data_IF_212476471313
#
_entry.id   IF_212476471313
#
_cell.length_a   1.000
_cell.length_b   1.000
_cell.length_c   1.000
_cell.angle_alpha   90.00
_cell.angle_beta   90.00
_cell.angle_gamma   90.00
#
_symmetry.space_group_name_H-M   'P 1'
#
loop_
_entity.id
_entity.type
_entity.pdbx_description
1 polymer ?
#
# COMPACT_ATOMS: atom_id res chain seq x y z
N UNK A 1 9.24 0.26 14.90
CA UNK A 1 8.26 -1.51 15.24
C UNK A 1 9.24 -2.51 15.45
N UNK A 2 9.39 -3.40 16.17
CA UNK A 2 10.19 -3.89 16.50
C UNK A 2 9.73 -4.95 15.92
N UNK A 3 9.04 -5.73 15.65
CA UNK A 3 8.38 -6.82 14.63
C UNK A 3 7.87 -6.72 13.56
N UNK A 4 7.95 -7.17 12.55
CA UNK A 4 7.52 -7.36 11.06
C UNK A 4 5.77 -7.68 11.61
N UNK A 5 5.23 -6.35 10.84
CA UNK A 5 3.73 -7.01 10.64
C UNK A 5 3.52 -7.63 9.71
N UNK A 6 2.41 -9.04 9.75
CA UNK A 6 2.42 -9.58 8.56
C UNK A 6 0.93 -8.35 7.50
N UNK A 7 0.93 -7.29 7.96
CA UNK A 7 -0.32 -6.83 7.21
C UNK A 7 0.77 -5.13 7.60
N UNK A 8 0.95 -4.53 6.26
CA UNK A 8 1.63 -3.49 5.96
C UNK A 8 1.17 -2.29 6.22
N UNK A 9 -0.66 -2.48 5.93
CA UNK A 9 -1.91 -1.37 6.56
C UNK A 9 -1.57 -0.95 7.81
N UNK A 10 -1.05 -2.14 8.98
CA UNK A 10 -1.27 -1.95 10.53
C UNK A 10 0.05 -1.01 10.83
N UNK A 11 0.78 -1.32 10.03
CA UNK A 11 2.28 -0.94 10.21
C UNK A 11 2.05 0.40 9.61
N UNK A 12 2.00 0.89 8.78
CA UNK A 12 1.26 2.53 8.11
C UNK A 12 0.59 3.35 8.95
N UNK A 13 -0.76 2.85 9.47
CA UNK A 13 -1.78 3.32 10.65
C UNK A 13 -0.79 3.43 11.95
N UNK A 14 -0.07 2.58 12.40
CA UNK A 14 1.55 2.35 13.42
C UNK A 14 1.58 4.30 13.45
N UNK A 15 2.49 4.01 11.89
CA UNK A 15 3.55 4.88 11.40
C UNK A 15 2.70 6.58 11.95
N UNK A 16 1.32 6.37 11.00
CA UNK A 16 0.52 7.94 11.03
C UNK A 16 0.21 8.36 12.29
N UNK A 17 -0.12 7.99 13.12
CA UNK A 17 -0.47 7.80 14.59
C UNK A 17 0.88 8.53 14.88
N UNK A 18 2.00 8.27 14.97
CA UNK A 18 3.09 9.61 15.16
C UNK A 18 3.43 10.63 14.49
N UNK A 19 3.06 10.49 13.12
CA UNK A 19 2.89 12.20 12.13
C UNK A 19 1.78 12.92 12.28
N UNK A 20 0.99 12.10 13.84
CA UNK A 20 -0.36 12.97 13.77
C UNK A 20 -0.41 14.30 13.47
N UNK A 21 -1.71 15.11 12.93
CA UNK A 21 -1.88 16.26 12.62
C UNK A 21 -1.38 17.43 13.45
N UNK A 22 -0.56 18.63 13.35
CA UNK A 22 -0.41 19.35 14.46
C UNK A 22 1.44 18.93 15.22
N UNK A 23 1.55 17.59 14.90
CA UNK A 23 3.15 17.88 15.26
C UNK A 23 3.95 18.76 14.21
N UNK A 24 5.05 19.09 14.29
CA UNK A 24 6.18 19.86 14.09
C UNK A 24 7.43 19.84 13.99
N UNK A 25 7.89 18.44 14.99
CA UNK A 25 9.42 17.63 15.20
C UNK A 25 9.17 16.60 14.21
N UNK A 26 10.41 16.51 13.98
CA UNK A 26 10.56 15.22 12.97
C UNK A 26 10.74 14.10 13.37
N UNK A 27 10.11 13.09 12.82
CA UNK A 27 9.28 11.50 13.15
C UNK A 27 10.27 10.84 12.21
N UNK A 28 11.41 10.11 12.95
CA UNK A 28 12.43 8.71 12.49
C UNK A 28 11.90 7.51 13.13
N UNK A 29 11.69 7.18 12.01
CA UNK A 29 11.01 5.49 11.93
C UNK A 29 11.80 4.31 12.05
N UNK A 30 11.85 3.62 12.92
CA UNK A 30 13.07 2.72 12.38
C UNK A 30 12.45 1.20 12.46
N UNK A 31 12.76 0.64 11.68
CA UNK A 31 12.00 -0.86 11.45
C UNK A 31 13.43 -1.79 11.87
N UNK A 32 12.91 -2.92 12.67
CA UNK A 32 14.34 -3.94 13.17
C UNK A 32 13.79 -5.38 12.69
N UNK A 33 15.01 -5.69 12.20
CA UNK A 33 15.53 -6.41 11.20
C UNK A 33 16.50 -7.68 11.39
N UNK A 34 16.40 -9.15 11.64
CA UNK A 34 17.16 -10.16 12.11
C UNK A 34 17.66 -10.60 10.95
N UNK A 35 18.97 -10.14 10.62
CA UNK A 35 19.66 -10.58 9.25
C UNK A 35 19.78 -12.42 9.54
N UNK A 36 19.81 -13.05 8.11
CA UNK A 36 19.47 -14.33 8.19
C UNK A 36 18.96 -15.48 9.07
N UNK A 37 17.53 -14.86 9.54
CA UNK A 37 16.37 -15.45 9.87
C UNK A 37 15.41 -15.26 9.27
N UNK A 38 14.22 -16.03 9.45
CA UNK A 38 12.56 -15.80 8.72
C UNK A 38 12.37 -14.47 8.32
N UNK A 39 12.72 -13.26 9.19
CA UNK A 39 11.80 -11.82 8.32
C UNK A 39 12.81 -11.57 7.35
N UNK A 40 13.61 -11.94 7.08
CA UNK A 40 13.77 -11.73 6.14
C UNK A 40 13.37 -11.76 4.72
N UNK A 41 12.91 -13.08 4.91
CA UNK A 41 12.13 -13.96 3.74
C UNK A 41 10.80 -13.28 3.97
N UNK A 42 10.08 -13.04 4.91
CA UNK A 42 8.81 -12.61 5.18
C UNK A 42 8.77 -11.02 4.77
N UNK A 43 10.07 -10.29 4.81
CA UNK A 43 10.19 -8.88 4.52
C UNK A 43 10.09 -8.88 2.36
N UNK A 44 10.84 -10.02 2.54
CA UNK A 44 10.90 -9.69 0.89
C UNK A 44 9.17 -10.13 0.16
N UNK A 45 8.80 -10.75 0.44
CA UNK A 45 7.31 -11.66 0.45
C UNK A 45 6.66 -10.07 0.53
N UNK A 46 6.07 -9.52 1.88
CA UNK A 46 5.68 -8.64 1.88
C UNK A 46 5.78 -7.12 1.04
N UNK A 47 7.40 -7.02 0.14
CA UNK A 47 7.79 -6.08 -0.63
C UNK A 47 6.62 -6.35 -1.64
N UNK A 48 7.33 -7.76 -2.08
CA UNK A 48 6.28 -8.43 -3.46
C UNK A 48 4.88 -7.69 -3.72
N UNK A 49 4.59 -8.55 -2.12
CA UNK A 49 2.68 -8.26 -2.54
C UNK A 49 2.64 -6.80 -2.57
N UNK A 50 3.35 -6.09 -1.92
CA UNK A 50 2.74 -4.26 -2.03
C UNK A 50 3.39 -3.59 -3.20
N UNK A 51 4.11 -4.57 -4.22
CA UNK A 51 4.33 -4.30 -5.46
C UNK A 51 2.83 -4.80 -6.52
N UNK A 52 2.95 -5.57 -5.85
CA UNK A 52 1.97 -6.58 -7.02
C UNK A 52 0.25 -5.55 -6.45
N UNK A 53 0.19 -5.03 -5.09
CA UNK A 53 -0.84 -4.29 -4.71
C UNK A 53 -0.97 -3.14 -5.35
N UNK A 54 0.14 -2.33 -5.52
CA UNK A 54 0.38 -1.01 -6.28
C UNK A 54 -0.11 -1.37 -7.73
N UNK A 55 0.76 -2.11 -8.33
CA UNK A 55 0.40 -2.33 -9.97
C UNK A 55 -1.16 -2.92 -9.68
N UNK A 56 -2.08 -3.36 -9.10
CA UNK A 56 -3.08 -3.12 -9.68
C UNK A 56 -4.14 -2.17 -8.98
N UNK A 57 -3.90 -1.27 -8.17
CA UNK A 57 -4.31 0.30 -8.39
C UNK A 57 -3.69 1.05 -9.50
N UNK A 58 -3.03 1.13 -9.54
CA UNK A 58 -2.31 1.52 -10.85
C UNK A 58 -3.23 1.36 -11.83
N UNK A 59 -3.65 -0.20 -12.02
CA UNK A 59 -4.44 -0.43 -13.59
C UNK A 59 -5.70 -0.17 -13.31
N UNK A 60 -5.80 -0.04 -11.99
CA UNK A 60 -7.32 0.51 -11.77
C UNK A 60 -7.62 1.78 -12.09
N UNK A 61 -6.76 3.04 -11.80
CA UNK A 61 -6.88 4.54 -11.50
C UNK A 61 -6.60 4.73 -13.16
N UNK A 62 -5.33 4.50 -13.73
CA UNK A 62 -5.15 4.81 -14.97
C UNK A 62 -6.33 3.89 -16.13
N UNK A 63 -6.90 3.09 -16.27
CA UNK A 63 -8.34 2.62 -16.76
C UNK A 63 -9.39 3.38 -16.44
N UNK A 64 -9.93 3.80 -15.86
CA UNK A 64 -10.89 4.98 -16.07
C UNK A 64 -10.66 6.12 -15.85
N UNK A 65 -9.52 6.95 -16.17
CA UNK A 65 -9.38 8.14 -16.72
C UNK A 65 -8.88 8.35 -18.38
N UNK A 66 -8.34 6.86 -18.77
CA UNK A 66 -7.77 6.99 -20.40
C UNK A 66 -9.54 6.75 -20.92
N UNK A 67 -10.80 6.60 -20.35
CA UNK A 67 -11.14 5.46 -21.24
C UNK A 67 -12.31 6.98 -21.62
N UNK A 68 -12.40 6.87 -22.95
CA UNK A 68 -13.64 7.66 -23.69
C UNK A 68 -15.09 7.82 -23.12
N UNK A 69 -15.48 9.31 -23.36
CA UNK A 69 -17.14 9.10 -22.58
C UNK A 69 -17.79 7.87 -23.20
N UNK A 70 -17.71 7.54 -24.39
CA UNK A 70 -18.75 6.85 -25.15
C UNK A 70 -18.46 5.35 -24.34
N UNK A 71 -16.88 4.92 -23.87
CA UNK A 71 -16.69 3.63 -23.04
C UNK A 71 -17.15 3.69 -21.63
N UNK A 72 -17.11 4.50 -21.24
CA UNK A 72 -17.47 5.08 -19.48
C UNK A 72 -18.84 4.36 -19.53
N UNK A 73 -19.70 5.37 -20.45
CA UNK A 73 -21.08 5.16 -20.79
C UNK A 73 -21.63 3.76 -20.63
N UNK A 74 -20.69 2.75 -21.70
CA UNK A 74 -21.21 1.40 -22.01
C UNK A 74 -21.00 0.27 -20.36
N UNK A 75 -19.69 1.14 -20.13
CA UNK A 75 -19.23 0.24 -18.94
C UNK A 75 -20.29 0.20 -17.71
N UNK A 76 -21.08 1.47 -17.67
CA UNK A 76 -21.85 1.35 -16.33
C UNK A 76 -23.29 1.37 -16.67
N UNK A 77 -23.72 0.68 -18.08
CA UNK A 77 -25.16 0.62 -18.69
C UNK A 77 -24.99 -0.90 -18.24
N UNK A 78 -26.29 -1.13 -17.62
CA UNK A 78 -27.12 -2.22 -16.95
C UNK A 78 -27.41 -3.39 -17.92
N UNK A 79 -27.46 -4.11 -18.78
CA UNK A 79 -28.19 -5.37 -19.76
C UNK A 79 -29.15 -5.28 -18.85
N UNK A 80 -30.50 -5.32 -19.04
CA UNK A 80 -31.59 -6.11 -18.74
C UNK A 80 -31.71 -7.55 -19.85
#
# INVERSE_FOLDING_TARGET
HYDLWWNPAVEAQATDRAYRIGQEKNVLVHRLLSEGTLEEKIDAMLKAKKELANLAVSTGEKWLGDLSNDELKNLVKLNK
#
